data_IF_481247521058
#
_entry.id   IF_481247521058
#
_cell.length_a   1.000
_cell.length_b   1.000
_cell.length_c   1.000
_cell.angle_alpha   90.00
_cell.angle_beta   90.00
_cell.angle_gamma   90.00
#
_symmetry.space_group_name_H-M   'P 1'
#
loop_
_entity.id
_entity.type
_entity.pdbx_description
1 polymer ?
#
# COMPACT_ATOMS: atom_id res chain seq x y z
N UNK A 1 9.46 -13.14 -17.50
CA UNK A 1 7.88 -12.74 -17.39
C UNK A 1 7.76 -11.54 -16.74
N UNK A 2 6.27 -11.42 -16.90
CA UNK A 2 6.04 -9.89 -16.27
C UNK A 2 5.38 -9.91 -15.07
N UNK A 3 6.56 -10.18 -14.10
CA UNK A 3 5.79 -10.50 -12.47
C UNK A 3 5.18 -9.54 -12.23
N UNK A 4 4.26 -9.74 -11.62
CA UNK A 4 3.05 -8.67 -11.21
C UNK A 4 3.34 -9.41 -9.64
N UNK A 5 3.36 -8.42 -8.63
CA UNK A 5 3.02 -8.73 -7.09
C UNK A 5 1.52 -7.54 -6.57
N UNK A 6 0.39 -8.66 -5.90
CA UNK A 6 -0.46 -8.06 -5.23
C UNK A 6 0.53 -7.35 -3.86
N UNK A 7 -0.06 -5.70 -3.66
CA UNK A 7 0.29 -5.00 -2.66
C UNK A 7 -0.75 -4.69 -1.62
N UNK A 8 -0.78 -5.45 -0.78
CA UNK A 8 -1.79 -5.29 0.20
C UNK A 8 -1.05 -3.75 1.64
N UNK A 9 -1.98 -2.91 1.41
CA UNK A 9 -1.37 -1.44 2.58
C UNK A 9 -2.71 -1.18 3.44
N UNK A 10 -2.16 -1.10 4.55
CA UNK A 10 -2.86 -0.84 5.89
C UNK A 10 -2.78 0.80 6.16
N UNK A 11 -3.91 1.25 5.99
CA UNK A 11 -4.41 2.71 6.07
C UNK A 11 -5.50 3.13 7.70
N UNK A 12 -4.85 3.53 8.67
CA UNK A 12 -4.65 3.55 10.19
C UNK A 12 -6.03 4.92 10.04
N UNK A 13 -7.32 5.04 10.29
CA UNK A 13 -8.09 6.23 10.48
C UNK A 13 -7.60 7.27 12.19
N UNK A 14 -6.89 8.60 11.41
CA UNK A 14 -6.49 9.05 12.66
C UNK A 14 -7.60 9.42 13.63
N UNK A 15 -9.15 9.57 13.36
CA UNK A 15 -10.34 9.88 13.80
C UNK A 15 -11.12 9.25 14.80
N UNK A 16 -10.61 7.70 13.63
CA UNK A 16 -11.18 6.68 14.86
C UNK A 16 -10.67 5.84 15.32
N UNK A 17 -9.58 5.20 14.71
CA UNK A 17 -8.47 3.99 15.06
C UNK A 17 -8.75 3.25 14.17
N UNK A 18 -9.88 3.20 13.43
CA UNK A 18 -9.87 2.30 12.40
C UNK A 18 -8.78 1.59 11.45
N UNK A 19 -8.84 0.36 10.95
CA UNK A 19 -7.67 0.11 9.91
C UNK A 19 -8.61 -0.17 9.01
N UNK A 20 -8.29 0.31 7.87
CA UNK A 20 -9.25 0.20 6.40
C UNK A 20 -7.65 -0.27 5.65
N UNK A 21 -8.04 -1.66 5.20
CA UNK A 21 -6.92 -2.37 4.01
C UNK A 21 -7.26 -1.71 2.26
N UNK A 22 -6.44 -1.32 2.01
CA UNK A 22 -6.30 -1.74 0.16
C UNK A 22 -5.82 -2.63 -0.27
N UNK A 23 -5.96 -2.78 -1.70
CA UNK A 23 -5.02 -4.27 -2.59
C UNK A 23 -5.31 -3.02 -3.97
N UNK A 24 -3.70 -3.32 -4.69
CA UNK A 24 -3.21 -2.88 -5.61
C UNK A 24 -2.20 -4.11 -6.30
N UNK A 25 -2.27 -4.20 -7.34
CA UNK A 25 -1.83 -5.24 -8.50
C UNK A 25 -0.47 -4.28 -9.01
N UNK A 26 0.65 -4.75 -8.83
CA UNK A 26 1.99 -3.39 -9.49
C UNK A 26 2.61 -4.57 -10.07
N UNK A 27 3.69 -3.79 -11.04
CA UNK A 27 5.35 -4.30 -10.91
C UNK A 27 5.99 -4.56 -10.18
N UNK A 28 7.11 -5.77 -10.33
CA UNK A 28 7.52 -6.19 -9.29
C UNK A 28 8.27 -5.28 -9.13
N UNK A 29 9.07 -4.02 -10.22
CA UNK A 29 9.84 -2.97 -10.14
C UNK A 29 9.13 -1.72 -9.20
N UNK A 30 7.98 -1.82 -9.20
CA UNK A 30 7.01 -0.62 -8.43
C UNK A 30 6.51 -0.88 -7.41
N UNK A 31 6.60 -2.45 -6.74
CA UNK A 31 6.40 -2.69 -5.55
C UNK A 31 6.91 -1.49 -4.40
N UNK A 32 8.23 -1.48 -4.77
CA UNK A 32 8.67 -0.37 -3.44
C UNK A 32 8.03 1.17 -3.49
N UNK A 33 7.72 1.81 -4.22
CA UNK A 33 7.30 2.99 -4.89
C UNK A 33 5.73 2.97 -4.01
N UNK A 34 4.90 1.67 -4.51
CA UNK A 34 3.48 1.45 -3.98
C UNK A 34 3.55 1.36 -2.47
N UNK A 35 4.33 0.92 -1.63
CA UNK A 35 4.23 0.36 -0.27
C UNK A 35 5.13 2.18 0.65
N UNK A 36 6.23 3.23 -0.10
CA UNK A 36 6.56 4.04 0.68
C UNK A 36 5.48 5.49 0.54
N UNK A 37 4.24 5.64 -0.49
CA UNK A 37 3.20 6.28 -0.14
C UNK A 37 2.66 6.18 1.09
N UNK A 38 2.47 4.75 1.49
CA UNK A 38 1.58 4.77 2.70
C UNK A 38 1.59 5.35 4.00
N UNK A 39 3.20 5.99 4.51
CA UNK A 39 3.55 5.80 5.53
C UNK A 39 4.33 7.00 5.79
N UNK A 40 3.66 8.32 5.39
CA UNK A 40 4.06 9.49 5.20
C UNK A 40 3.04 10.51 5.81
N UNK A 41 2.43 10.55 7.14
CA UNK A 41 1.97 11.57 8.43
C UNK A 41 2.87 13.03 7.85
N UNK A 42 2.31 14.02 7.36
CA UNK A 42 2.33 14.75 7.19
C UNK A 42 1.36 15.67 8.54
#
# INVERSE_FOLDING_TARGET
GKEYSKVITMNKSPKTGAYSFKELIVHNDHVKDAIAGTHTTK
#
